data_IF_200474592155
#
_entry.id   IF_200474592155
#
_cell.length_a   1.000
_cell.length_b   1.000
_cell.length_c   1.000
_cell.angle_alpha   90.00
_cell.angle_beta   90.00
_cell.angle_gamma   90.00
#
_symmetry.space_group_name_H-M   'P 1'
#
loop_
_entity.id
_entity.type
_entity.pdbx_description
1 polymer ?
#
# COMPACT_ATOMS: atom_id res chain seq x y z
N UNK A 1 -15.23 19.49 5.00
CA UNK A 1 -14.42 20.28 3.55
C UNK A 1 -14.59 19.23 2.32
N UNK A 2 -14.26 19.75 1.22
CA UNK A 2 -13.77 19.31 0.10
C UNK A 2 -12.37 18.79 0.07
N UNK A 3 -11.99 17.84 -0.11
CA UNK A 3 -10.85 16.66 -0.51
C UNK A 3 -10.27 17.94 -2.00
N UNK A 4 -8.85 18.35 -2.04
CA UNK A 4 -8.04 18.62 -3.16
C UNK A 4 -7.41 17.78 -4.01
N UNK A 5 -7.98 16.80 -3.81
CA UNK A 5 -7.53 15.46 -4.76
C UNK A 5 -8.80 14.54 -5.25
N UNK A 6 -8.86 13.57 -5.88
CA UNK A 6 -9.59 13.17 -6.89
C UNK A 6 -9.26 11.09 -6.36
N UNK A 7 -9.93 10.44 -6.15
CA UNK A 7 -9.87 9.44 -6.18
C UNK A 7 -10.10 8.33 -7.19
N UNK A 8 -9.06 7.75 -7.66
CA UNK A 8 -8.95 6.73 -9.37
C UNK A 8 -8.92 5.42 -8.64
N UNK A 9 -10.02 5.28 -8.57
CA UNK A 9 -10.37 3.45 -8.83
C UNK A 9 -9.64 2.41 -10.19
N UNK A 10 -8.95 1.91 -9.79
CA UNK A 10 -7.99 1.41 -10.96
C UNK A 10 -8.59 -0.28 -10.69
N UNK A 11 -9.87 -0.62 -10.39
CA UNK A 11 -10.58 -1.71 -10.29
C UNK A 11 -9.44 -3.16 -10.57
N UNK A 12 -8.57 -3.11 -9.80
CA UNK A 12 -7.98 -4.52 -10.07
C UNK A 12 -8.54 -5.58 -9.43
N UNK A 13 -8.08 -6.23 -10.68
CA UNK A 13 -8.66 -7.95 -10.97
C UNK A 13 -10.23 -7.75 -11.20
N UNK A 14 -10.48 -6.56 -12.10
CA UNK A 14 -12.07 -6.26 -11.83
C UNK A 14 -13.05 -6.45 -10.76
N UNK A 15 -12.32 -6.08 -9.53
CA UNK A 15 -12.87 -5.72 -8.79
C UNK A 15 -12.64 -4.42 -8.09
N UNK A 16 -13.28 -3.96 -7.68
CA UNK A 16 -14.10 -2.70 -7.08
C UNK A 16 -13.21 -1.75 -5.33
N UNK A 17 -12.79 -0.92 -5.86
CA UNK A 17 -11.99 -0.59 -4.09
C UNK A 17 -11.55 -1.32 -3.80
N UNK A 18 -10.30 -1.84 -4.83
CA UNK A 18 -9.06 -2.79 -4.19
C UNK A 18 -7.63 -1.89 -4.29
N UNK A 19 -7.58 -1.35 -4.98
CA UNK A 19 -6.35 -0.03 -5.31
C UNK A 19 -6.96 1.27 -5.95
N UNK A 20 -6.48 2.10 -5.28
CA UNK A 20 -6.72 3.64 -5.10
C UNK A 20 -5.68 4.42 -5.71
N UNK A 21 -5.84 5.43 -6.81
CA UNK A 21 -4.47 6.13 -7.18
C UNK A 21 -4.80 7.64 -6.77
N UNK A 22 -4.33 8.36 -6.10
CA UNK A 22 -5.26 9.95 -5.73
C UNK A 22 -4.33 11.19 -6.95
N UNK A 23 -5.68 11.61 -7.83
CA UNK A 23 -5.14 12.79 -8.33
C UNK A 23 -5.17 14.06 -7.98
N UNK A 24 -4.25 15.04 -7.65
CA UNK A 24 -3.54 16.32 -7.73
C UNK A 24 -3.57 17.20 -8.95
N UNK A 25 -4.98 18.13 -8.81
CA UNK A 25 -4.21 19.16 -10.06
C UNK A 25 -3.47 20.13 -9.48
N UNK A 26 -2.96 20.81 -10.34
CA UNK A 26 -1.69 22.44 -9.83
C UNK A 26 -1.59 22.80 -10.91
N UNK A 27 -0.85 23.79 -11.14
CA UNK A 27 -1.13 25.08 -12.39
C UNK A 27 -0.34 24.90 -13.16
N UNK A 28 0.68 23.02 -13.42
CA UNK A 28 1.79 23.30 -14.89
C UNK A 28 0.96 21.65 -15.04
N UNK A 29 0.28 20.54 -14.75
CA UNK A 29 -0.56 19.89 -14.95
C UNK A 29 -0.88 18.71 -13.42
N UNK A 30 -0.60 17.62 -13.67
CA UNK A 30 -1.00 16.37 -12.87
C UNK A 30 -0.30 15.94 -11.57
N UNK A 31 -0.44 15.44 -10.50
CA UNK A 31 0.31 15.19 -9.72
C UNK A 31 -0.16 13.60 -9.20
N UNK A 32 0.34 12.22 -9.05
CA UNK A 32 -0.19 11.10 -8.29
C UNK A 32 -0.01 11.01 -6.65
N UNK A 33 -0.62 10.29 -5.71
CA UNK A 33 -0.04 9.17 -5.26
C UNK A 33 -0.65 7.69 -5.42
N UNK A 34 0.75 7.32 -5.96
CA UNK A 34 0.51 5.99 -5.99
C UNK A 34 0.73 5.69 -7.74
N UNK A 35 0.85 4.76 -8.29
CA UNK A 35 0.51 4.68 -9.73
C UNK A 35 -0.38 3.54 -10.34
N UNK A 36 -0.19 2.39 -9.02
CA UNK A 36 -1.02 1.43 -9.44
C UNK A 36 0.36 0.36 -10.43
N UNK A 37 -0.29 -1.01 -10.36
CA UNK A 37 0.25 -2.17 -10.85
C UNK A 37 0.11 -1.60 -12.45
N UNK A 38 1.20 -2.31 -13.25
CA UNK A 38 1.30 -2.27 -14.59
C UNK A 38 0.30 -2.77 -15.39
N UNK A 39 -0.61 -3.78 -14.89
CA UNK A 39 -1.67 -4.41 -15.41
C UNK A 39 -2.99 -3.41 -15.58
N UNK A 40 -2.94 -2.77 -14.45
CA UNK A 40 -3.99 -1.09 -14.57
C UNK A 40 -3.73 -0.29 -14.82
N UNK A 41 -3.02 -0.15 -16.04
CA UNK A 41 -2.90 1.03 -16.92
C UNK A 41 -3.53 1.42 -17.68
N UNK A 42 -4.37 0.52 -17.87
CA UNK A 42 -6.01 0.78 -19.15
C UNK A 42 -7.09 1.46 -18.39
N UNK A 43 -7.03 0.86 -17.18
CA UNK A 43 -7.61 1.55 -16.19
C UNK A 43 -7.37 2.60 -16.06
N UNK A 44 -6.49 3.11 -15.06
CA UNK A 44 -5.95 4.32 -15.19
C UNK A 44 -6.26 5.71 -16.31
N UNK A 45 -5.72 5.30 -17.26
CA UNK A 45 -5.85 6.10 -19.06
C UNK A 45 -7.53 6.38 -19.24
N UNK A 46 -8.28 5.25 -18.67
CA UNK A 46 -9.42 5.63 -18.55
C UNK A 46 -10.33 6.58 -17.54
N UNK A 47 -9.54 6.57 -16.62
CA UNK A 47 -9.63 7.07 -15.91
C UNK A 47 -9.31 8.93 -15.50
N UNK A 48 -8.29 8.94 -16.72
CA UNK A 48 -7.59 10.08 -16.82
C UNK A 48 -8.73 10.61 -18.16
N UNK A 49 -8.87 9.84 -18.98
CA UNK A 49 -9.50 10.53 -20.06
C UNK A 49 -10.93 10.95 -20.02
N UNK A 50 -11.45 10.21 -18.91
CA UNK A 50 -13.33 10.55 -18.44
C UNK A 50 -12.90 11.86 -17.66
N UNK A 51 -11.86 12.93 -17.73
CA UNK A 51 -11.45 13.90 -16.99
C UNK A 51 -10.96 15.32 -17.76
N UNK A 52 -10.72 14.66 -19.08
CA UNK A 52 -9.84 15.43 -20.26
C UNK A 52 -8.76 15.35 -20.01
N UNK A 53 -8.27 14.28 -19.36
CA UNK A 53 -6.60 14.03 -19.04
C UNK A 53 -5.74 13.06 -19.85
N UNK A 54 -4.55 13.29 -19.85
CA UNK A 54 -3.70 12.05 -20.88
C UNK A 54 -2.24 11.90 -19.76
N UNK A 55 -1.99 10.78 -19.72
CA UNK A 55 -0.89 10.25 -19.45
C UNK A 55 0.76 12.15 -19.61
N UNK A 56 0.87 12.20 -20.56
CA UNK A 56 1.50 13.72 -21.12
C UNK A 56 1.47 14.61 -19.54
N UNK A 57 -0.16 14.41 -19.44
CA UNK A 57 -0.33 15.70 -17.97
C UNK A 57 -0.27 15.20 -17.30
N UNK A 58 0.63 14.10 -16.45
CA UNK A 58 1.43 13.49 -15.57
C UNK A 58 2.85 14.32 -14.87
N UNK A 59 2.84 15.43 -14.14
CA UNK A 59 4.27 15.99 -13.98
C UNK A 59 5.22 15.02 -12.96
N UNK A 60 4.18 14.28 -11.94
CA UNK A 60 4.74 14.28 -10.91
C UNK A 60 4.30 12.70 -10.15
N UNK A 61 5.08 11.60 -9.56
CA UNK A 61 4.43 10.57 -9.11
C UNK A 61 5.22 10.54 -7.89
N UNK A 62 3.63 10.03 -6.51
CA UNK A 62 4.62 10.04 -5.07
C UNK A 62 4.49 8.50 -4.97
N UNK A 63 5.59 7.66 -4.75
CA UNK A 63 4.98 6.32 -4.26
C UNK A 63 5.42 6.78 -2.73
N UNK A 64 4.33 5.51 -1.82
CA UNK A 64 4.33 5.48 -0.82
C UNK A 64 5.57 4.12 -0.33
N UNK A 65 5.46 3.39 -1.45
CA UNK A 65 6.39 2.62 -1.32
C UNK A 65 6.12 2.02 -2.70
N UNK A 66 7.32 0.58 -2.96
CA UNK A 66 7.68 0.25 -4.45
C UNK A 66 7.18 -1.56 -4.64
N UNK A 67 5.97 -1.98 -3.71
CA UNK A 67 5.38 -3.18 -3.93
C UNK A 67 4.35 -3.04 -5.60
N UNK A 68 4.14 -3.91 -5.98
CA UNK A 68 4.33 -4.28 -7.64
C UNK A 68 2.64 -3.23 -7.53
N UNK A 69 2.24 -3.21 -6.43
CA UNK A 69 0.56 -3.13 -6.92
C UNK A 69 0.28 -1.28 -6.31
N UNK A 70 1.66 -0.55 -6.49
CA UNK A 70 2.04 0.59 -5.77
C UNK A 70 3.04 1.65 -7.27
N UNK A 71 3.67 0.74 -6.97
CA UNK A 71 4.88 1.12 -8.16
C UNK A 71 4.74 0.71 -9.81
N UNK A 72 3.96 0.02 -9.67
CA UNK A 72 4.24 -1.09 -10.92
C UNK A 72 4.48 -0.23 -12.14
N UNK A 73 3.48 0.18 -12.42
CA UNK A 73 3.20 1.47 -13.49
C UNK A 73 4.25 2.57 -13.34
N UNK A 74 5.18 3.08 -12.60
CA UNK A 74 5.97 4.20 -12.48
C UNK A 74 6.77 4.56 -13.60
N UNK A 75 7.33 3.26 -14.06
CA UNK A 75 8.74 3.48 -15.01
C UNK A 75 7.89 3.56 -16.54
N UNK A 76 6.33 3.42 -16.44
CA UNK A 76 5.65 3.87 -18.00
C UNK A 76 5.12 4.88 -17.64
N UNK A 77 5.26 5.81 -16.90
CA UNK A 77 4.42 7.10 -16.36
C UNK A 77 5.70 8.19 -16.46
N UNK A 78 6.83 7.54 -15.73
CA UNK A 78 8.52 8.27 -15.84
C UNK A 78 8.61 8.51 -17.28
N UNK A 79 8.56 7.54 -18.47
CA UNK A 79 9.25 7.34 -20.05
C UNK A 79 7.90 8.55 -20.59
N UNK A 80 6.69 9.07 -20.11
CA UNK A 80 6.18 10.31 -20.31
C UNK A 80 6.46 11.30 -20.08
N UNK A 81 7.41 11.83 -19.30
CA UNK A 81 7.82 12.88 -18.64
C UNK A 81 7.54 12.81 -17.08
N UNK A 82 6.84 11.82 -16.31
CA UNK A 82 6.93 11.71 -15.01
C UNK A 82 8.11 11.88 -14.30
N UNK A 83 8.36 12.86 -13.21
CA UNK A 83 9.44 12.23 -11.98
C UNK A 83 8.53 11.51 -10.67
N UNK A 84 9.55 10.41 -10.10
CA UNK A 84 9.18 9.29 -9.63
C UNK A 84 9.70 10.38 -8.14
N UNK A 85 9.11 10.22 -7.21
CA UNK A 85 9.58 10.45 -5.75
C UNK A 85 9.48 9.21 -5.01
N UNK A 86 10.74 9.12 -4.57
CA UNK A 86 10.98 7.59 -3.93
C UNK A 86 11.36 7.78 -2.44
N UNK A 87 11.28 6.62 -1.93
CA UNK A 87 12.01 6.56 -0.45
C UNK A 87 13.63 6.14 -0.87
N UNK A 88 14.60 6.79 -0.03
CA UNK A 88 15.90 5.71 -0.69
C UNK A 88 16.03 4.71 -0.73
N UNK A 89 15.86 3.78 0.49
CA UNK A 89 16.00 2.05 0.05
C UNK A 89 14.79 1.87 -0.76
N UNK A 90 14.05 2.18 -1.57
CA UNK A 90 13.36 1.79 -2.57
C UNK A 90 14.38 2.50 -3.89
N UNK A 91 14.72 3.39 -3.85
CA UNK A 91 15.33 4.03 -4.81
C UNK A 91 16.40 3.11 -6.27
N UNK A 92 17.18 2.52 -6.19
CA UNK A 92 17.32 1.63 -6.77
C UNK A 92 16.90 0.53 -7.19
N UNK A 93 15.84 -0.43 -6.47
CA UNK A 93 15.26 -1.21 -7.24
C UNK A 93 14.28 -0.36 -8.13
N UNK A 94 13.87 0.96 -8.12
CA UNK A 94 12.84 1.41 -9.21
C UNK A 94 13.94 1.26 -10.34
N UNK A 95 15.34 1.93 -10.35
CA UNK A 95 15.96 2.13 -11.49
C UNK A 95 16.73 0.74 -12.20
N UNK A 96 16.88 -0.09 -11.23
CA UNK A 96 17.62 -1.53 -11.21
C UNK A 96 16.21 -2.58 -11.03
N UNK A 97 15.10 -2.80 -11.64
CA UNK A 97 14.09 -3.89 -10.75
C UNK A 97 14.46 -5.07 -10.83
N UNK A 98 15.60 -5.71 -11.62
CA UNK A 98 15.74 -7.27 -11.43
C UNK A 98 15.61 -7.60 -10.06
N UNK A 99 16.34 -7.25 -8.81
CA UNK A 99 15.95 -8.48 -8.01
C UNK A 99 15.09 -8.18 -7.07
N UNK A 100 13.82 -6.93 -7.13
CA UNK A 100 12.78 -6.37 -7.01
C UNK A 100 11.65 -8.07 -7.48
N UNK A 101 11.86 -7.94 -9.16
CA UNK A 101 11.37 -8.34 -9.96
C UNK A 101 11.72 -10.33 -9.93
N UNK A 102 12.79 -10.51 -9.31
CA UNK A 102 13.24 -11.88 -9.05
C UNK A 102 12.57 -12.37 -7.78
N UNK A 103 12.49 -11.48 -6.39
CA UNK A 103 11.88 -11.67 -5.49
C UNK A 103 10.10 -12.08 -5.84
N UNK A 104 9.30 -11.05 -6.57
CA UNK A 104 8.21 -11.29 -6.52
C UNK A 104 7.77 -12.40 -7.39
N UNK A 105 8.63 -12.83 -8.79
CA UNK A 105 8.56 -14.15 -9.60
C UNK A 105 8.50 -15.16 -8.98
N UNK A 106 9.41 -14.99 -7.58
CA UNK A 106 9.26 -16.46 -6.55
C UNK A 106 8.04 -16.45 -5.67
N UNK A 107 7.27 -15.42 -5.34
CA UNK A 107 6.10 -15.34 -4.92
C UNK A 107 4.86 -15.45 -5.68
N UNK A 108 4.69 -15.15 -6.54
CA UNK A 108 4.19 -15.11 -8.03
C UNK A 108 4.05 -15.91 -8.99
N UNK A 109 5.10 -16.24 -9.32
CA UNK A 109 5.43 -17.33 -10.15
C UNK A 109 4.42 -17.01 -11.54
N UNK A 110 3.29 -17.94 -11.98
CA UNK A 110 2.79 -17.79 -13.48
C UNK A 110 1.68 -16.63 -13.60
N UNK A 111 1.56 -16.36 -12.20
CA UNK A 111 0.31 -15.30 -11.96
C UNK A 111 1.31 -13.63 -12.17
N UNK A 112 2.74 -13.59 -12.29
CA UNK A 112 3.28 -12.11 -12.37
C UNK A 112 2.60 -11.33 -13.27
N UNK A 113 2.33 -12.28 -14.86
CA UNK A 113 1.75 -11.08 -15.57
C UNK A 113 0.43 -10.30 -15.50
N UNK A 114 -0.48 -11.70 -14.98
CA UNK A 114 -1.73 -11.58 -15.02
C UNK A 114 -2.01 -10.06 -13.79
N UNK A 115 -1.35 -10.00 -13.01
CA UNK A 115 -1.50 -9.43 -11.53
C UNK A 115 -0.57 -8.40 -11.38
N UNK A 116 0.20 -8.28 -12.24
CA UNK A 116 1.13 -7.19 -11.92
C UNK A 116 1.35 -6.46 -13.54
N UNK A 117 1.39 -7.17 -14.48
CA UNK A 117 1.72 -6.81 -15.63
C UNK A 117 3.26 -6.25 -15.73
N UNK A 118 3.72 -5.35 -16.89
CA UNK A 118 4.92 -4.74 -17.03
C UNK A 118 4.94 -4.12 -16.31
N UNK A 119 6.54 -4.74 -15.45
CA UNK A 119 7.13 -3.49 -14.33
C UNK A 119 7.99 -2.72 -15.56
N UNK A 120 8.51 -1.73 -15.86
CA UNK A 120 9.26 -0.68 -16.90
C UNK A 120 10.81 -0.57 -15.36
N UNK A 121 11.60 0.03 -15.78
CA UNK A 121 12.62 0.33 -15.01
C UNK A 121 12.29 1.84 -15.32
N UNK A 122 12.38 2.96 -14.21
CA UNK A 122 12.50 3.88 -13.81
C UNK A 122 13.71 4.87 -14.81
N UNK A 123 13.83 5.80 -15.77
CA UNK A 123 15.24 6.26 -16.03
C UNK A 123 15.77 6.75 -14.63
N UNK A 124 16.82 7.00 -14.10
CA UNK A 124 18.02 7.66 -13.32
C UNK A 124 17.50 8.99 -13.34
N UNK A 125 17.15 9.75 -14.05
CA UNK A 125 17.07 10.63 -14.40
C UNK A 125 15.63 11.94 -14.04
N UNK A 126 14.73 10.61 -13.92
CA UNK A 126 13.33 10.51 -13.69
C UNK A 126 13.12 10.19 -12.13
N UNK A 127 14.14 9.87 -11.53
CA UNK A 127 14.19 9.47 -9.79
C UNK A 127 14.13 10.90 -8.98
N UNK A 128 13.17 11.08 -7.96
CA UNK A 128 13.63 12.28 -7.10
C UNK A 128 13.54 11.34 -5.67
N UNK A 129 15.06 11.12 -5.16
CA UNK A 129 15.09 10.63 -3.61
C UNK A 129 14.61 11.15 -2.66
N UNK A 130 13.15 11.43 -2.50
CA UNK A 130 12.89 11.98 -0.94
C UNK A 130 13.53 11.40 0.13
N UNK A 131 13.74 12.69 0.98
CA UNK A 131 14.48 12.10 2.59
C UNK A 131 13.08 12.64 3.41
N UNK A 132 13.61 11.82 4.72
CA UNK A 132 12.04 12.21 5.79
C UNK A 132 11.81 13.29 6.44
N UNK A 133 10.68 14.05 6.21
CA UNK A 133 10.22 15.37 6.46
C UNK A 133 10.58 16.34 5.13
N UNK A 134 11.45 15.87 4.08
CA UNK A 134 11.84 17.19 3.12
C UNK A 134 10.56 17.40 2.43
N UNK A 135 10.24 18.46 2.12
CA UNK A 135 8.98 18.81 1.39
C UNK A 135 9.05 19.00 0.01
N UNK A 136 8.28 18.67 -0.29
CA UNK A 136 8.28 18.01 -1.77
C UNK A 136 6.92 19.32 -2.56
N UNK A 137 7.84 20.14 -3.07
CA UNK A 137 6.96 21.19 -3.73
C UNK A 137 6.55 20.82 -5.14
N UNK A 138 5.21 21.14 -6.07
CA UNK A 138 4.71 20.54 -7.25
C UNK A 138 3.91 21.48 -7.63
N UNK A 139 3.54 22.81 -8.22
CA UNK A 139 3.35 23.65 -7.99
C UNK A 139 2.60 24.37 -7.03
N UNK A 140 1.79 24.49 -6.23
CA UNK A 140 1.02 24.99 -5.78
C UNK A 140 0.73 23.90 -4.23
N UNK A 141 0.80 22.76 -4.53
CA UNK A 141 0.88 21.94 -3.91
C UNK A 141 2.14 21.14 -3.14
N UNK A 142 1.88 20.97 -1.52
CA UNK A 142 2.80 20.90 -0.72
C UNK A 142 2.88 19.37 0.23
N UNK A 143 3.84 18.55 -0.08
CA UNK A 143 3.43 17.29 0.87
C UNK A 143 4.67 16.81 1.49
N UNK A 144 4.69 16.38 2.58
CA UNK A 144 5.61 16.12 3.46
C UNK A 144 5.44 14.51 3.58
N UNK A 145 6.56 13.89 3.31
CA UNK A 145 6.96 12.47 3.81
C UNK A 145 7.47 12.13 5.21
N UNK A 146 6.57 11.15 5.39
CA UNK A 146 6.88 10.79 6.74
C UNK A 146 7.70 9.29 6.97
N UNK A 147 8.86 8.88 7.31
CA UNK A 147 9.07 7.76 6.76
C UNK A 147 8.36 6.66 8.29
N UNK A 148 7.34 5.87 7.60
CA UNK A 148 6.78 4.71 8.11
C UNK A 148 7.47 3.07 7.77
N UNK A 149 8.22 2.90 8.41
CA UNK A 149 8.50 1.24 7.81
C UNK A 149 7.43 0.27 8.81
N UNK A 150 7.23 -0.65 8.46
CA UNK A 150 6.88 -1.71 9.33
C UNK A 150 5.95 -2.97 8.23
N UNK A 151 5.43 -2.16 7.43
CA UNK A 151 4.69 -3.04 5.89
C UNK A 151 6.15 -3.27 5.34
N UNK A 152 7.02 -1.89 4.79
CA UNK A 152 8.26 -2.69 4.43
C UNK A 152 8.93 -1.43 5.11
N UNK A 153 10.30 -1.49 4.37
CA UNK A 153 11.43 -0.64 5.17
C UNK A 153 11.83 0.90 4.47
N UNK A 154 10.91 1.09 3.50
CA UNK A 154 10.96 1.60 1.99
C UNK A 154 9.57 2.04 2.11
N UNK A 155 8.97 2.07 2.91
CA UNK A 155 7.79 3.07 2.80
C UNK A 155 7.57 4.81 3.72
N UNK A 156 6.64 5.15 2.74
CA UNK A 156 6.14 7.00 3.14
C UNK A 156 4.94 6.64 3.62
N UNK A 157 4.53 7.66 4.67
CA UNK A 157 3.41 7.87 4.55
C UNK A 157 3.20 9.54 3.83
N UNK A 158 2.85 10.48 3.53
CA UNK A 158 2.53 11.95 2.40
C UNK A 158 1.49 12.88 3.46
N UNK A 159 2.08 13.83 3.91
CA UNK A 159 0.86 14.60 4.44
C UNK A 159 0.91 15.34 3.36
N UNK A 160 -0.17 15.96 3.28
CA UNK A 160 -0.86 17.13 2.15
C UNK A 160 -2.32 17.52 2.54
N UNK A 161 -2.29 18.97 3.68
CA UNK A 161 -3.40 19.74 3.99
C UNK A 161 -4.31 19.02 5.59
N UNK A 162 -3.54 18.61 6.58
CA UNK A 162 -3.82 17.75 7.52
C UNK A 162 -4.20 16.42 6.53
N UNK A 163 -4.54 15.83 5.62
CA UNK A 163 -4.42 15.23 5.10
C UNK A 163 -3.19 13.88 5.07
N UNK A 164 -3.20 12.55 5.77
CA UNK A 164 -2.27 11.34 5.94
C UNK A 164 -2.68 10.55 4.44
N UNK A 165 -1.80 10.22 3.83
CA UNK A 165 -1.74 9.28 2.25
C UNK A 165 -1.26 8.30 3.09
N UNK A 166 -1.57 7.21 3.55
CA UNK A 166 -0.70 6.57 4.56
C UNK A 166 -0.44 5.31 3.80
N UNK A 167 -0.65 4.81 2.58
CA UNK A 167 -0.20 3.38 1.51
C UNK A 167 -0.31 2.43 2.52
N UNK A 168 0.25 1.40 3.06
CA UNK A 168 -0.16 0.06 3.80
C UNK A 168 0.04 0.08 4.89
N UNK A 169 0.89 1.03 5.38
CA UNK A 169 0.89 1.20 7.40
C UNK A 169 -0.47 1.43 7.78
N UNK A 170 -1.29 2.52 6.96
CA UNK A 170 -2.80 2.24 7.28
C UNK A 170 -3.34 1.50 7.06
N UNK A 171 -3.44 0.25 6.57
CA UNK A 171 -3.54 -1.12 6.57
C UNK A 171 -4.84 -0.86 5.03
N UNK A 172 -5.49 -1.74 4.55
CA UNK A 172 -6.45 -2.09 4.33
C UNK A 172 -8.04 -2.22 4.45
N UNK A 173 -8.57 -1.11 4.22
CA UNK A 173 -9.95 -0.68 4.61
C UNK A 173 -10.85 -0.17 3.60
N UNK A 174 -11.50 -1.42 3.18
CA UNK A 174 -12.68 -1.38 1.59
C UNK A 174 -13.97 -0.50 2.04
N UNK A 175 -14.68 0.10 1.49
CA UNK A 175 -15.71 1.16 2.15
C UNK A 175 -17.06 -0.37 1.89
N UNK A 176 -17.34 -0.50 2.78
CA UNK A 176 -18.48 -1.57 3.18
C UNK A 176 -20.03 -0.87 3.18
N UNK A 177 -20.85 -1.87 3.06
CA UNK A 177 -22.21 -0.90 3.45
C UNK A 177 -22.52 -1.10 4.35
N UNK A 178 -23.34 -0.49 5.15
CA UNK A 178 -24.12 -0.58 6.08
C UNK A 178 -23.80 -0.12 7.83
N UNK A 179 -22.64 0.72 6.95
CA UNK A 179 -21.83 1.83 8.20
C UNK A 179 -20.54 0.23 8.77
N UNK A 180 -20.21 -0.68 8.33
CA UNK A 180 -19.78 -1.93 8.97
C UNK A 180 -18.07 -1.43 8.67
N UNK A 181 -17.27 -1.33 9.25
CA UNK A 181 -15.81 -1.18 9.80
C UNK A 181 -15.11 -2.30 9.50
N UNK A 182 -14.43 -2.41 8.71
CA UNK A 182 -13.25 -3.46 9.27
C UNK A 182 -11.59 -3.69 8.42
N UNK A 183 -10.68 -3.78 9.34
CA UNK A 183 -9.52 -3.73 8.58
C UNK A 183 -8.62 -4.61 8.76
N UNK A 184 -8.01 -4.93 7.64
CA UNK A 184 -7.03 -6.08 8.29
C UNK A 184 -5.50 -5.41 7.57
N UNK A 185 -4.10 -5.87 8.13
CA UNK A 185 -3.00 -5.58 7.98
C UNK A 185 -2.37 -6.35 6.60
N UNK A 186 -1.70 -6.02 5.69
CA UNK A 186 -1.04 -6.13 4.69
C UNK A 186 0.64 -6.78 5.40
N UNK A 187 0.95 -7.81 5.26
CA UNK A 187 1.95 -8.38 6.42
C UNK A 187 2.88 -9.04 5.25
N UNK A 188 3.32 -8.65 3.81
CA UNK A 188 3.92 -9.10 2.85
C UNK A 188 5.59 -9.42 3.22
N UNK A 189 6.21 -10.92 2.75
CA UNK A 189 7.38 -11.02 3.24
C UNK A 189 8.05 -10.12 1.84
N UNK A 190 9.41 -9.47 2.67
CA UNK A 190 10.31 -10.18 3.22
C UNK A 190 10.76 -8.70 4.32
N UNK A 191 9.65 -7.80 4.15
CA UNK A 191 10.24 -6.74 5.21
C UNK A 191 9.39 -6.82 6.23
N UNK A 192 7.91 -7.21 7.01
CA UNK A 192 7.03 -6.86 7.69
C UNK A 192 7.74 -7.04 9.23
N UNK A 193 7.72 -6.17 9.59
CA UNK A 193 8.50 -5.52 11.09
C UNK A 193 7.24 -4.95 11.99
N UNK A 194 6.87 -6.15 13.17
CA UNK A 194 5.84 -5.52 13.75
C UNK A 194 6.29 -4.07 14.73
N UNK A 195 7.00 -4.38 15.32
CA UNK A 195 7.57 -3.22 16.33
C UNK A 195 7.82 -2.14 15.86
N UNK A 196 8.36 -2.18 14.02
CA UNK A 196 8.29 -0.97 13.37
C UNK A 196 6.85 -0.28 12.91
N UNK A 197 6.34 -1.21 13.02
CA UNK A 197 4.87 -0.68 12.51
C UNK A 197 4.03 0.26 13.17
N UNK A 198 4.34 -0.40 14.73
CA UNK A 198 4.05 -0.02 15.68
C UNK A 198 4.48 1.60 16.38
N UNK A 199 5.74 1.49 16.15
CA UNK A 199 6.35 3.32 15.71
C UNK A 199 5.94 3.96 14.68
N UNK A 200 6.04 3.49 13.72
CA UNK A 200 5.00 4.35 12.49
C UNK A 200 3.45 4.74 13.04
N UNK A 201 2.79 3.82 13.52
CA UNK A 201 1.62 4.34 13.73
C UNK A 201 1.33 5.28 14.87
N UNK A 202 2.70 5.52 15.84
CA UNK A 202 3.05 6.32 16.82
C UNK A 202 3.14 7.74 16.24
N UNK A 203 3.66 7.84 15.31
CA UNK A 203 4.23 9.10 14.17
C UNK A 203 3.13 9.28 13.63
N UNK A 204 2.09 8.31 13.25
CA UNK A 204 0.75 9.17 12.71
C UNK A 204 -0.25 10.00 13.32
N UNK A 205 -0.01 9.20 14.77
CA UNK A 205 -0.94 9.54 15.76
C UNK A 205 -0.30 10.97 15.72
N UNK A 206 0.97 11.44 16.57
CA UNK A 206 1.79 12.61 16.43
C UNK A 206 1.39 13.81 15.53
N UNK A 207 1.40 13.32 13.82
CA UNK A 207 1.19 14.19 12.56
C UNK A 207 -0.36 14.70 12.62
N UNK A 208 -1.46 14.01 14.15
CA UNK A 208 -3.03 14.60 13.96
C UNK A 208 -3.46 14.52 12.96
N UNK A 209 -3.39 13.86 11.75
CA UNK A 209 -4.21 14.10 10.91
C UNK A 209 -5.76 14.30 10.97
N UNK A 210 -6.65 15.08 10.01
CA UNK A 210 -7.78 15.24 9.98
C UNK A 210 -8.75 14.03 9.11
N UNK A 211 -7.65 13.36 8.17
CA UNK A 211 -8.16 12.18 7.84
C UNK A 211 -6.89 11.09 7.07
N UNK A 212 -7.31 9.96 6.99
CA UNK A 212 -6.51 8.87 6.60
C UNK A 212 -6.81 8.33 5.71
N UNK A 213 -6.08 7.88 4.30
CA UNK A 213 -6.31 7.28 3.22
C UNK A 213 -5.14 6.51 2.69
N UNK A 214 -5.32 5.05 3.10
CA UNK A 214 -4.81 4.36 2.79
C UNK A 214 -4.83 3.65 1.18
N UNK A 215 -3.83 3.32 0.40
CA UNK A 215 -3.72 2.81 -0.99
C UNK A 215 -5.32 1.76 -1.22
N UNK A 216 -5.56 0.98 0.02
CA UNK A 216 -6.88 0.05 0.04
C UNK A 216 -7.81 0.83 0.68
N UNK A 217 -8.22 1.28 0.87
CA UNK A 217 -8.92 2.39 -0.32
C UNK A 217 -9.61 3.26 0.49
N UNK A 218 -9.86 4.42 -0.13
CA UNK A 218 -10.32 6.10 0.39
C UNK A 218 -10.17 6.53 1.49
N UNK A 219 -11.29 7.93 1.10
CA UNK A 219 -10.59 9.11 2.70
C UNK A 219 -11.77 8.49 3.88
N UNK A 220 -10.84 8.56 4.84
CA UNK A 220 -11.21 8.19 6.30
C UNK A 220 -11.13 9.05 7.56
N UNK A 221 -12.33 10.10 7.69
CA UNK A 221 -12.78 11.44 8.67
C UNK A 221 -12.67 10.50 10.22
N UNK A 222 -12.96 9.27 10.53
CA UNK A 222 -12.80 8.56 11.95
C UNK A 222 -11.40 7.74 11.76
N UNK A 223 -9.96 8.90 12.05
CA UNK A 223 -9.06 8.95 11.78
C UNK A 223 -8.77 7.44 13.28
N UNK A 224 -8.91 8.71 14.52
CA UNK A 224 -8.79 7.74 15.74
C UNK A 224 -9.57 6.19 15.68
N UNK A 225 -10.65 6.05 15.28
CA UNK A 225 -10.92 4.50 14.96
C UNK A 225 -10.19 3.92 14.23
N UNK A 226 -9.54 4.83 12.97
CA UNK A 226 -8.74 3.72 12.28
C UNK A 226 -7.00 3.33 12.31
N UNK A 227 -6.61 4.47 13.45
CA UNK A 227 -5.51 4.22 13.90
C UNK A 227 -5.18 3.03 15.32
N UNK A 228 -6.71 3.26 15.77
CA UNK A 228 -6.98 2.33 17.26
C UNK A 228 -7.42 0.81 16.58
N UNK A 229 -7.53 0.71 15.16
CA UNK A 229 -7.78 -0.24 14.64
C UNK A 229 -6.74 -1.25 14.14
N UNK A 230 -5.62 -0.29 13.31
CA UNK A 230 -4.57 -0.60 13.47
C UNK A 230 -3.82 -1.45 14.84
N UNK A 231 -3.70 -0.67 15.33
CA UNK A 231 -3.37 -1.09 16.99
C UNK A 231 -3.65 -2.03 17.40
N UNK A 232 -5.26 -2.43 17.71
CA UNK A 232 -5.49 -3.83 17.84
C UNK A 232 -5.31 -4.99 16.90
N UNK A 233 -5.32 -4.69 15.08
CA UNK A 233 -4.61 -5.42 14.49
C UNK A 233 -3.48 -6.29 14.52
N UNK A 234 -2.62 -5.57 15.17
CA UNK A 234 -0.93 -5.77 15.15
C UNK A 234 -0.76 -6.23 16.59
N UNK A 235 -1.75 -5.93 17.90
CA UNK A 235 -1.96 -6.73 18.73
C UNK A 235 -2.77 -8.56 18.66
N UNK A 236 -3.35 -8.51 17.50
CA UNK A 236 -4.35 -9.63 17.46
C UNK A 236 -3.37 -10.25 16.62
N UNK A 237 -2.47 -10.26 16.20
CA UNK A 237 -1.41 -10.64 15.04
C UNK A 237 0.09 -11.29 15.70
N UNK A 238 -0.26 -10.47 16.50
CA UNK A 238 1.35 -10.57 17.88
C UNK A 238 0.59 -12.06 19.06
N UNK A 239 -0.77 -11.75 19.28
CA UNK A 239 -1.01 -12.79 20.12
C UNK A 239 -1.38 -14.59 19.13
N UNK A 240 -1.82 -14.11 17.64
CA UNK A 240 -1.67 -15.39 17.05
C UNK A 240 -0.43 -15.87 16.81
N UNK A 241 0.93 -14.79 16.78
CA UNK A 241 1.98 -15.44 16.30
C UNK A 241 2.61 -16.52 17.74
N UNK A 242 2.13 -15.57 18.68
CA UNK A 242 2.49 -16.21 20.34
C UNK A 242 1.96 -17.67 20.34
N UNK A 243 0.53 -17.81 19.98
CA UNK A 243 -0.11 -18.91 20.25
C UNK A 243 0.66 -20.18 19.06
N UNK A 244 0.66 -19.74 17.86
CA UNK A 244 0.85 -20.86 16.55
C UNK A 244 2.36 -20.96 16.68
N UNK A 245 3.08 -20.20 16.29
CA UNK A 245 4.84 -19.87 16.24
C UNK A 245 5.54 -20.93 16.99
N UNK A 246 5.41 -21.35 18.13
CA UNK A 246 6.06 -22.23 19.21
C UNK A 246 5.92 -24.06 18.38
N UNK A 247 4.64 -24.06 17.77
CA UNK A 247 4.87 -25.38 17.10
C UNK A 247 5.88 -25.50 15.64
N UNK A 248 5.98 -25.02 15.72
CA UNK A 248 7.13 -24.61 14.48
C UNK A 248 6.39 -24.83 13.03
N UNK A 249 5.42 -24.22 12.98
CA UNK A 249 4.57 -24.89 11.89
C UNK A 249 4.90 -24.96 10.50
N UNK A 250 5.07 -25.30 9.34
CA UNK A 250 5.05 -25.17 7.84
C UNK A 250 4.90 -23.92 7.40
N UNK A 251 4.71 -23.39 6.21
CA UNK A 251 4.43 -22.04 5.91
C UNK A 251 2.80 -22.50 5.27
N UNK A 252 3.12 -23.36 5.08
CA UNK A 252 1.25 -24.26 4.53
C UNK A 252 0.64 -24.39 5.71
N UNK A 253 0.97 -24.63 6.47
CA UNK A 253 0.16 -24.86 7.66
C UNK A 253 -0.28 -23.86 8.32
N UNK A 254 0.83 -22.62 8.70
CA UNK A 254 0.93 -21.16 8.82
C UNK A 254 -0.33 -20.45 8.15
N UNK A 255 -0.31 -21.20 7.44
CA UNK A 255 -1.18 -20.24 5.97
C UNK A 255 -2.92 -21.06 6.22
N UNK A 256 -2.81 -22.33 6.27
CA UNK A 256 -4.41 -22.20 6.65
C UNK A 256 -5.33 -22.00 8.19
N UNK A 257 -4.24 -22.16 9.17
CA UNK A 257 -4.16 -21.50 10.47
C UNK A 257 -4.76 -20.03 10.55
N UNK A 258 -3.99 -19.27 9.53
CA UNK A 258 -4.14 -17.90 9.48
C UNK A 258 -5.72 -17.90 8.45
N UNK A 259 -5.77 -18.56 7.54
CA UNK A 259 -7.00 -18.41 6.97
C UNK A 259 -8.27 -18.70 7.66
N UNK A 260 -8.53 -20.06 8.78
CA UNK A 260 -9.07 -19.75 9.60
C UNK A 260 -9.46 -18.48 10.79
N UNK A 261 -8.52 -18.28 11.27
CA UNK A 261 -8.66 -17.30 11.82
C UNK A 261 -8.99 -15.92 11.28
N UNK A 262 -8.74 -15.31 10.37
CA UNK A 262 -9.32 -14.45 9.34
C UNK A 262 -10.57 -14.58 9.05
N UNK A 263 -11.51 -15.60 9.08
CA UNK A 263 -12.53 -15.94 8.58
C UNK A 263 -12.98 -16.00 9.66
N UNK A 264 -12.74 -16.49 10.93
CA UNK A 264 -13.46 -16.24 12.39
C UNK A 264 -13.76 -14.57 12.65
N UNK A 265 -12.67 -13.84 12.18
CA UNK A 265 -12.47 -12.67 12.40
C UNK A 265 -14.15 -11.84 11.65
N UNK A 266 -13.55 -11.95 10.65
CA UNK A 266 -15.10 -11.86 9.39
C UNK A 266 -16.28 -11.93 9.54
N UNK A 267 -16.50 -13.35 10.40
CA UNK A 267 -18.03 -14.15 10.57
C UNK A 267 -18.20 -12.98 12.15
N UNK A 268 -17.56 -12.57 12.92
CA UNK A 268 -17.62 -11.62 14.02
C UNK A 268 -18.17 -10.37 13.73
N UNK A 269 -17.04 -9.91 12.46
CA UNK A 269 -17.67 -8.49 12.14
C UNK A 269 -18.65 -8.14 10.76
N UNK A 270 -19.46 -9.65 10.59
CA UNK A 270 -20.06 -9.81 9.58
C UNK A 270 -19.64 -9.46 8.06
N UNK A 271 -18.33 -10.16 8.10
CA UNK A 271 -18.02 -9.77 6.55
C UNK A 271 -18.72 -10.96 5.59
N UNK A 272 -19.33 -10.59 4.56
CA UNK A 272 -20.13 -11.55 3.86
C UNK A 272 -19.17 -12.05 2.74
N UNK A 273 -18.83 -13.26 1.82
CA UNK A 273 -18.14 -13.82 0.97
C UNK A 273 -17.51 -12.47 -0.03
N UNK A 274 -18.80 -11.69 -0.57
CA UNK A 274 -17.77 -10.75 -1.63
C UNK A 274 -17.37 -9.95 -1.02
N UNK A 275 -17.67 -9.35 -0.11
CA UNK A 275 -16.69 -8.46 1.02
C UNK A 275 -15.39 -9.28 1.08
N UNK A 276 -15.43 -10.84 1.31
CA UNK A 276 -14.25 -11.48 2.14
C UNK A 276 -13.27 -11.73 0.79
N UNK A 277 -13.96 -11.87 -0.37
CA UNK A 277 -13.24 -12.15 -1.79
C UNK A 277 -12.59 -10.54 -2.14
N UNK A 278 -12.88 -9.29 -1.78
CA UNK A 278 -12.15 -8.29 -2.32
C UNK A 278 -10.94 -7.82 -1.59
N UNK A 279 -11.32 -7.99 0.20
CA UNK A 279 -10.17 -8.42 0.88
C UNK A 279 -9.03 -9.11 0.36
N UNK A 280 -9.32 -10.01 0.01
CA UNK A 280 -8.14 -11.10 -0.40
C UNK A 280 -7.42 -11.31 -2.09
N UNK A 281 -8.40 -9.72 -2.64
CA UNK A 281 -7.81 -9.70 -3.76
C UNK A 281 -6.68 -8.46 -3.50
N UNK A 282 -7.12 -7.67 -2.53
CA UNK A 282 -6.69 -6.23 -1.79
C UNK A 282 -5.72 -7.33 -0.87
N UNK A 283 -5.54 -8.03 -0.64
CA UNK A 283 -4.05 -8.30 0.44
C UNK A 283 -4.74 -10.07 0.80
N UNK A 284 -4.29 -10.86 0.10
CA UNK A 284 -4.27 -12.13 -0.16
C UNK A 284 -3.48 -12.38 1.50
N UNK A 285 -4.30 -13.73 2.36
CA UNK A 285 -4.41 -14.11 3.37
C UNK A 285 -2.93 -14.97 3.58
N UNK A 286 -2.82 -15.99 2.17
CA UNK A 286 -1.73 -16.85 1.80
C UNK A 286 0.05 -15.76 1.78
N UNK A 287 -0.27 -14.81 1.00
CA UNK A 287 1.39 -13.65 1.46
C UNK A 287 1.40 -13.21 2.65
N UNK A 288 0.46 -13.19 3.86
CA UNK A 288 0.06 -12.76 5.17
C UNK A 288 1.12 -13.56 5.75
N UNK A 289 1.07 -14.62 5.37
CA UNK A 289 1.42 -15.64 6.30
C UNK A 289 3.12 -16.13 6.38
N UNK A 290 3.44 -15.89 4.85
CA UNK A 290 4.79 -15.97 4.36
C UNK A 290 5.68 -14.91 5.16
N UNK A 291 4.84 -13.90 5.31
CA UNK A 291 5.52 -12.39 6.13
C UNK A 291 5.56 -12.78 7.31
N UNK A 292 4.82 -13.05 7.89
CA UNK A 292 5.00 -13.80 9.51
C UNK A 292 5.46 -14.65 9.62
N UNK A 293 5.42 -15.90 8.64
CA UNK A 293 6.83 -16.81 8.81
C UNK A 293 8.10 -16.71 9.22
N UNK A 294 8.30 -15.50 8.15
CA UNK A 294 9.98 -14.97 7.91
C UNK A 294 10.22 -13.49 9.07
N UNK A 295 8.94 -12.98 9.55
CA UNK A 295 9.39 -12.24 10.72
C UNK A 295 9.12 -12.85 11.95
N UNK A 296 8.97 -13.91 12.09
CA UNK A 296 9.22 -14.70 13.21
C UNK A 296 10.41 -15.14 13.33
N UNK A 297 10.80 -15.93 12.64
CA UNK A 297 12.44 -16.36 12.32
C UNK A 297 13.49 -15.47 12.22
N UNK A 298 13.33 -14.65 12.07
CA UNK A 298 14.25 -13.20 12.20
C UNK A 298 14.27 -12.74 13.06
N UNK A 299 13.14 -12.41 13.97
CA UNK A 299 13.23 -11.80 14.85
C UNK A 299 12.97 -12.09 16.47
N UNK A 300 12.05 -12.93 16.55
CA UNK A 300 11.32 -13.90 17.56
C UNK A 300 11.79 -15.22 17.90
N UNK A 301 12.66 -16.18 17.35
CA UNK A 301 12.29 -17.16 17.46
C UNK A 301 14.11 -17.58 18.22
N UNK A 302 14.78 -16.21 18.15
CA UNK A 302 15.99 -16.64 19.00
C UNK A 302 16.25 -15.80 19.83
N UNK A 303 14.92 -14.81 20.88
CA UNK A 303 14.85 -14.85 22.21
C UNK A 303 14.25 -15.91 22.61
#
# INVERSE_FOLDING_TARGET
>A
MAYRFEVLDLNFQNVPHTIAVYLFRHDKGLALIESGPGSTVPALEKALTARGFTFGDITDVLLTHIHLDHAGAAGFLARRGATIHVHPVGAPHMIHPEKLLKSAGRIYGDMMDTLWGEFLPVPEEKVHVVQDEEDIVIGDLRFTPLDTPGHAYHHYAYMFEGVCFSGDVGGVRLPLGNNTRHLRLPMPPPEFHLEKWRASLTRLREAAPRAIVPTHFGPYEDVNWHLDAIERELDDVEGFLEAVMPSQPSVEELERKLDGWVLEKNQRDGIDPETHHAYETANPTWMSASGLARYWKKFRQSQ
#
